data_IF_151013938775
#
_entry.id   IF_151013938775
#
_cell.length_a   1.000
_cell.length_b   1.000
_cell.length_c   1.000
_cell.angle_alpha   90.00
_cell.angle_beta   90.00
_cell.angle_gamma   90.00
#
_symmetry.space_group_name_H-M   'P 1'
#
loop_
_entity.id
_entity.type
_entity.pdbx_description
1 polymer ?
#
# COMPACT_ATOMS: atom_id res chain seq x y z
N UNK A 1 -20.31 -39.10 2.77
CA UNK A 1 -19.96 -37.86 2.30
C UNK A 1 -20.95 -36.80 1.64
N UNK A 2 -21.42 -35.90 2.50
CA UNK A 2 -22.49 -34.95 1.75
C UNK A 2 -21.89 -34.04 1.41
N UNK A 3 -22.04 -34.32 -0.13
CA UNK A 3 -21.90 -33.56 -1.45
C UNK A 3 -22.17 -32.41 -0.78
N UNK A 4 -21.73 -30.79 -0.36
CA UNK A 4 -21.97 -29.65 -0.36
C UNK A 4 -22.92 -29.09 -1.43
N UNK A 5 -24.04 -29.34 -1.86
CA UNK A 5 -25.09 -28.25 -3.27
C UNK A 5 -24.64 -26.83 -2.73
N UNK A 6 -23.83 -26.43 -3.70
CA UNK A 6 -23.20 -25.16 -3.65
C UNK A 6 -24.59 -24.46 -4.22
N UNK A 7 -25.34 -23.33 -3.58
CA UNK A 7 -26.75 -22.94 -3.89
C UNK A 7 -26.27 -21.75 -4.88
N UNK A 8 -26.67 -21.17 -6.01
CA UNK A 8 -26.64 -20.09 -6.44
C UNK A 8 -27.64 -19.38 -6.29
N UNK A 9 -27.54 -17.94 -6.43
CA UNK A 9 -28.62 -16.91 -6.49
C UNK A 9 -28.95 -16.71 -8.00
N UNK A 10 -28.45 -16.56 -9.47
CA UNK A 10 -28.56 -16.50 -10.66
C UNK A 10 -27.68 -17.85 -10.99
N UNK A 11 -28.18 -17.91 -11.94
CA UNK A 11 -27.92 -19.58 -12.85
C UNK A 11 -26.40 -18.02 -13.83
N UNK A 12 -27.00 -17.05 -14.05
CA UNK A 12 -25.71 -16.57 -14.85
C UNK A 12 -25.68 -14.56 -15.02
N UNK A 13 -23.99 -14.51 -14.75
CA UNK A 13 -24.01 -13.10 -14.23
C UNK A 13 -22.99 -12.94 -14.79
N UNK A 14 -23.09 -10.82 -15.00
CA UNK A 14 -21.85 -10.73 -15.87
C UNK A 14 -21.34 -9.78 -15.02
N UNK A 15 -20.30 -9.79 -15.95
CA UNK A 15 -19.28 -8.71 -14.83
C UNK A 15 -18.39 -7.92 -16.04
N UNK A 16 -18.16 -7.05 -15.91
CA UNK A 16 -17.48 -5.87 -17.48
C UNK A 16 -15.90 -4.97 -16.61
N UNK A 17 -15.07 -5.06 -17.51
CA UNK A 17 -14.27 -4.07 -16.87
C UNK A 17 -12.76 -4.63 -17.43
N UNK A 18 -11.63 -3.23 -18.13
CA UNK A 18 -10.31 -3.29 -18.35
C UNK A 18 -9.52 -4.08 -17.74
N UNK A 19 -9.64 -4.60 -16.89
CA UNK A 19 -9.10 -5.34 -15.57
C UNK A 19 -7.82 -4.80 -15.97
N UNK A 20 -7.46 -3.35 -16.08
CA UNK A 20 -5.44 -3.44 -16.17
C UNK A 20 -4.92 -3.37 -14.70
N UNK A 21 -3.98 -4.10 -15.28
CA UNK A 21 -3.34 -4.58 -13.29
C UNK A 21 -3.56 -4.97 -12.79
N UNK A 22 -4.31 -6.31 -13.18
CA UNK A 22 -5.46 -6.86 -12.07
C UNK A 22 -5.34 -6.96 -10.29
N UNK A 23 -6.16 -6.24 -9.61
CA UNK A 23 -5.57 -5.77 -8.36
C UNK A 23 -7.25 -5.84 -7.04
N UNK A 24 -6.96 -5.84 -6.16
CA UNK A 24 -7.70 -6.36 -5.43
C UNK A 24 -9.34 -5.56 -5.59
N UNK A 25 -9.60 -4.17 -5.96
CA UNK A 25 -10.17 -3.88 -6.28
C UNK A 25 -10.97 -4.83 -7.75
N UNK A 26 -10.48 -4.98 -8.32
CA UNK A 26 -11.09 -5.78 -9.27
C UNK A 26 -11.90 -6.86 -9.31
N UNK A 27 -10.67 -8.08 -8.46
CA UNK A 27 -10.71 -9.31 -7.07
C UNK A 27 -12.26 -9.25 -6.35
N UNK A 28 -12.63 -8.08 -6.15
CA UNK A 28 -13.84 -8.00 -4.93
C UNK A 28 -14.78 -8.36 -5.83
N UNK A 29 -15.04 -7.60 -7.15
CA UNK A 29 -16.33 -7.28 -8.22
C UNK A 29 -16.10 -9.19 -8.52
N UNK A 30 -14.86 -9.72 -9.00
CA UNK A 30 -14.76 -10.53 -9.38
C UNK A 30 -15.40 -11.91 -8.59
N UNK A 31 -14.72 -11.60 -7.44
CA UNK A 31 -15.25 -12.66 -6.37
C UNK A 31 -16.92 -12.92 -6.01
N UNK A 32 -16.77 -11.26 -5.85
CA UNK A 32 -18.68 -11.26 -5.83
C UNK A 32 -19.41 -11.61 -7.03
N UNK A 33 -18.87 -11.67 -8.18
CA UNK A 33 -19.62 -12.36 -9.15
C UNK A 33 -19.67 -13.90 -9.36
N UNK A 34 -18.61 -14.39 -9.22
CA UNK A 34 -18.43 -16.08 -8.55
C UNK A 34 -18.99 -16.37 -7.64
N UNK A 35 -19.36 -15.83 -6.70
CA UNK A 35 -20.18 -16.36 -5.57
C UNK A 35 -22.12 -16.00 -6.09
N UNK A 36 -22.03 -15.29 -6.68
CA UNK A 36 -23.57 -14.84 -6.82
C UNK A 36 -23.80 -15.92 -7.82
N UNK A 37 -23.81 -16.22 -9.16
CA UNK A 37 -23.54 -16.81 -10.22
C UNK A 37 -22.74 -17.75 -10.12
N UNK A 38 -23.93 -19.03 -10.93
CA UNK A 38 -23.60 -20.39 -11.38
C UNK A 38 -22.36 -20.19 -12.55
N UNK A 39 -22.78 -19.51 -13.66
CA UNK A 39 -22.11 -19.22 -14.58
C UNK A 39 -21.63 -17.98 -14.59
N UNK A 40 -20.53 -17.12 -14.92
CA UNK A 40 -19.96 -16.28 -14.82
C UNK A 40 -19.26 -16.02 -16.72
N UNK A 41 -20.15 -14.73 -16.89
CA UNK A 41 -19.86 -14.14 -17.91
C UNK A 41 -18.63 -13.04 -17.65
N UNK A 42 -17.55 -12.73 -18.18
CA UNK A 42 -16.60 -11.38 -17.79
C UNK A 42 -16.40 -10.90 -19.38
N UNK A 43 -16.81 -9.62 -19.01
CA UNK A 43 -16.56 -8.99 -20.35
C UNK A 43 -14.77 -7.68 -20.43
N UNK A 44 -13.96 -8.33 -21.23
CA UNK A 44 -12.52 -7.62 -21.01
C UNK A 44 -12.57 -6.50 -22.12
N UNK A 45 -12.73 -5.30 -22.03
CA UNK A 45 -11.98 -4.62 -23.09
C UNK A 45 -11.24 -4.45 -23.96
N UNK A 46 -11.38 -4.53 -25.40
CA UNK A 46 -10.59 -4.36 -26.46
C UNK A 46 -9.48 -3.27 -26.38
N UNK A 47 -8.49 -3.55 -27.21
CA UNK A 47 -7.16 -2.52 -27.47
C UNK A 47 -7.33 -1.44 -27.85
N UNK A 48 -8.76 -1.39 -28.68
CA UNK A 48 -9.37 -0.29 -29.87
C UNK A 48 -9.54 0.66 -29.01
N UNK A 49 -10.77 -0.59 -27.76
CA UNK A 49 -12.01 0.26 -26.83
C UNK A 49 -10.83 1.33 -25.47
N UNK A 50 -9.96 0.62 -25.43
CA UNK A 50 -8.86 1.24 -24.52
C UNK A 50 -8.50 2.31 -24.87
N UNK A 51 -7.66 2.46 -26.30
CA UNK A 51 -6.94 3.79 -27.37
C UNK A 51 -8.03 4.68 -26.98
N UNK A 52 -9.46 4.41 -27.89
CA UNK A 52 -10.55 5.36 -28.50
C UNK A 52 -10.90 5.95 -27.07
N UNK A 53 -11.58 5.68 -25.92
CA UNK A 53 -12.16 5.81 -25.08
C UNK A 53 -11.65 5.89 -23.52
N UNK A 54 -10.68 5.28 -22.90
CA UNK A 54 -9.73 5.46 -22.17
C UNK A 54 -8.80 6.14 -22.18
N UNK A 55 -8.03 5.80 -22.45
CA UNK A 55 -6.72 7.22 -22.81
C UNK A 55 -7.20 8.26 -23.50
N UNK A 56 -7.70 8.75 -24.02
CA UNK A 56 -8.42 10.04 -24.57
C UNK A 56 -8.99 10.17 -23.42
N UNK A 57 -9.99 9.70 -22.23
CA UNK A 57 -9.99 10.41 -21.48
C UNK A 57 -9.27 11.02 -20.22
N UNK A 58 -8.47 10.09 -19.72
CA UNK A 58 -7.61 10.45 -19.26
C UNK A 58 -6.25 11.37 -19.49
N UNK A 59 -5.87 11.46 -20.91
CA UNK A 59 -5.03 12.74 -21.24
C UNK A 59 -6.09 14.13 -21.55
N UNK A 60 -7.00 13.97 -20.51
CA UNK A 60 -7.72 14.69 -20.70
C UNK A 60 -7.95 15.32 -19.63
N UNK A 61 -7.94 14.18 -18.21
CA UNK A 61 -8.12 14.74 -16.98
C UNK A 61 -6.57 15.25 -16.40
N UNK A 62 -5.45 14.77 -16.90
CA UNK A 62 -3.92 14.88 -16.42
C UNK A 62 -3.75 16.57 -16.82
N UNK A 63 -4.25 17.21 -15.66
CA UNK A 63 -3.73 18.70 -15.60
C UNK A 63 -2.62 18.25 -14.58
N UNK A 64 -1.53 19.29 -15.08
CA UNK A 64 -0.36 19.01 -15.16
C UNK A 64 0.79 18.20 -15.39
N UNK A 65 1.28 18.21 -16.12
CA UNK A 65 2.96 18.08 -16.63
C UNK A 65 3.86 16.79 -16.77
N UNK A 66 2.83 15.86 -16.99
CA UNK A 66 3.06 14.63 -16.97
C UNK A 66 2.99 13.59 -19.07
N UNK A 67 3.94 14.32 -19.78
CA UNK A 67 3.72 13.71 -21.26
C UNK A 67 3.85 12.65 -21.66
N UNK A 68 2.86 11.53 -20.50
CA UNK A 68 3.24 10.29 -20.80
C UNK A 68 1.99 9.69 -21.02
N UNK A 69 1.77 8.69 -22.48
CA UNK A 69 0.48 8.45 -22.45
C UNK A 69 0.59 6.93 -22.07
N UNK A 70 -0.77 7.06 -20.99
CA UNK A 70 -0.95 5.89 -19.98
C UNK A 70 -0.83 4.40 -20.88
N UNK A 71 0.19 3.98 -20.03
CA UNK A 71 0.63 2.64 -20.66
C UNK A 71 -0.43 1.12 -20.08
N UNK A 72 -1.60 1.28 -20.71
CA UNK A 72 -2.72 0.19 -20.15
C UNK A 72 -1.75 -1.35 -21.00
N UNK A 73 -1.91 -2.36 -20.34
CA UNK A 73 -1.57 -3.27 -20.61
C UNK A 73 -2.37 -4.22 -22.08
N UNK A 74 -1.58 -4.82 -22.79
CA UNK A 74 -2.70 -5.36 -24.16
C UNK A 74 -3.80 -6.18 -23.54
N UNK A 75 -4.51 -6.45 -24.68
CA UNK A 75 -5.96 -7.16 -24.40
C UNK A 75 -5.39 -8.86 -23.60
N UNK A 76 -4.09 -9.33 -24.74
CA UNK A 76 -3.59 -10.59 -24.33
C UNK A 76 -3.46 -10.70 -22.98
N UNK A 77 -2.11 -9.77 -22.69
CA UNK A 77 -1.87 -9.73 -20.88
C UNK A 77 -3.16 -9.44 -19.79
N UNK A 78 -3.94 -8.78 -20.23
CA UNK A 78 -4.84 -8.62 -19.39
C UNK A 78 -5.97 -9.69 -19.06
N UNK A 79 -6.12 -10.85 -20.34
CA UNK A 79 -6.68 -11.74 -20.74
C UNK A 79 -5.68 -12.79 -20.20
N UNK A 80 -4.68 -12.87 -20.09
CA UNK A 80 -3.83 -14.22 -19.12
C UNK A 80 -3.94 -13.74 -17.59
N UNK A 81 -3.81 -12.53 -17.20
CA UNK A 81 -3.86 -12.20 -15.69
C UNK A 81 -5.44 -12.76 -15.26
N UNK A 82 -6.30 -13.00 -16.32
CA UNK A 82 -7.51 -13.19 -15.55
C UNK A 82 -7.79 -14.15 -15.77
N UNK A 83 -7.06 -15.43 -16.75
CA UNK A 83 -6.93 -16.36 -16.66
C UNK A 83 -6.33 -17.07 -15.41
N UNK A 84 -4.77 -16.95 -14.73
CA UNK A 84 -3.78 -17.22 -14.14
C UNK A 84 -5.53 -17.08 -12.85
N UNK A 85 -5.57 -15.83 -12.58
CA UNK A 85 -6.43 -15.38 -11.93
C UNK A 85 -7.72 -16.51 -11.48
N UNK A 86 -8.24 -16.87 -12.36
CA UNK A 86 -9.62 -18.09 -12.42
C UNK A 86 -8.88 -19.38 -12.09
N UNK A 87 -7.72 -19.59 -12.59
CA UNK A 87 -7.39 -21.04 -12.45
C UNK A 87 -6.78 -21.01 -11.08
N UNK A 88 -6.24 -20.02 -10.47
CA UNK A 88 -5.60 -20.15 -8.69
C UNK A 88 -7.14 -19.84 -7.85
N UNK A 89 -8.37 -19.84 -8.16
CA UNK A 89 -9.49 -20.00 -7.69
C UNK A 89 -10.29 -20.85 -7.69
N UNK A 90 -9.95 -22.03 -8.94
CA UNK A 90 -10.25 -23.15 -9.27
C UNK A 90 -11.57 -22.57 -10.02
N UNK A 91 -12.27 -21.42 -11.03
CA UNK A 91 -13.23 -20.60 -10.98
C UNK A 91 -13.06 -21.13 -12.53
N UNK A 92 -12.15 -21.90 -13.75
CA UNK A 92 -12.20 -21.78 -14.83
C UNK A 92 -13.52 -22.68 -15.90
N UNK A 93 -14.05 -23.70 -15.00
CA UNK A 93 -15.14 -24.69 -15.65
C UNK A 93 -16.30 -23.91 -15.55
N UNK A 94 -16.39 -22.42 -14.98
CA UNK A 94 -17.51 -21.62 -15.15
C UNK A 94 -17.59 -20.32 -15.96
N UNK A 95 -16.36 -20.06 -15.85
CA UNK A 95 -16.24 -19.02 -16.34
C UNK A 95 -15.63 -18.96 -17.91
N UNK A 96 -16.79 -17.24 -18.92
CA UNK A 96 -16.45 -16.76 -20.06
C UNK A 96 -15.79 -15.58 -20.31
N UNK A 97 -14.66 -15.53 -20.96
CA UNK A 97 -14.24 -13.87 -21.32
C UNK A 97 -14.45 -13.68 -22.29
N UNK A 98 -15.33 -12.53 -22.53
CA UNK A 98 -15.47 -12.01 -24.00
C UNK A 98 -14.91 -10.90 -24.28
N UNK A 99 -14.50 -10.77 -25.17
CA UNK A 99 -13.71 -8.88 -25.38
C UNK A 99 -15.10 -8.29 -26.29
N UNK A 100 -14.80 -7.43 -25.31
CA UNK A 100 -15.38 -5.99 -25.58
C UNK A 100 -15.43 -4.40 -26.40
N UNK A 101 -15.65 -4.16 -27.99
CA UNK A 101 -15.56 -3.30 -28.28
C UNK A 101 -16.42 -2.36 -28.39
N UNK A 102 -17.36 -2.37 -28.00
CA UNK A 102 -18.13 -0.95 -27.25
C UNK A 102 -18.66 -0.94 -25.37
N UNK A 103 -18.98 -0.03 -25.23
CA UNK A 103 -19.53 0.21 -23.51
C UNK A 103 -20.32 -0.71 -22.91
N UNK A 104 -21.36 -1.37 -23.82
CA UNK A 104 -22.29 -2.48 -23.61
C UNK A 104 -22.26 -3.78 -23.55
N UNK A 105 -21.30 -4.10 -24.50
CA UNK A 105 -20.90 -5.73 -24.81
C UNK A 105 -22.32 -6.50 -24.98
N UNK A 106 -22.10 -7.85 -24.68
CA UNK A 106 -23.22 -8.88 -24.82
C UNK A 106 -24.45 -8.57 -23.92
N UNK A 107 -24.74 -7.45 -23.67
CA UNK A 107 -25.74 -7.32 -22.47
C UNK A 107 -26.79 -6.45 -22.83
N UNK A 108 -26.55 -5.79 -24.46
CA UNK A 108 -27.51 -4.88 -25.23
C UNK A 108 -27.69 -5.52 -26.21
N UNK A 109 -29.20 -5.42 -26.20
CA UNK A 109 -29.28 -6.62 -28.12
C UNK A 109 -28.95 -5.54 -29.13
N UNK A 110 -28.44 -6.33 -29.97
CA UNK A 110 -27.87 -6.39 -31.19
C UNK A 110 -28.70 -6.96 -32.43
N UNK A 111 -29.52 -7.87 -31.91
CA UNK A 111 -30.86 -8.65 -32.76
C UNK A 111 -31.80 -8.82 -31.68
N UNK A 112 -33.42 -8.40 -31.93
CA UNK A 112 -34.37 -9.61 -30.74
C UNK A 112 -34.53 -10.89 -30.62
N UNK A 113 -33.56 -11.32 -31.76
CA UNK A 113 -33.74 -12.80 -31.62
C UNK A 113 -32.20 -13.81 -31.57
N UNK A 114 -30.97 -12.67 -30.68
CA UNK A 114 -30.18 -13.24 -30.10
C UNK A 114 -30.44 -14.19 -28.72
N UNK A 115 -30.50 -15.58 -28.62
CA UNK A 115 -30.97 -16.58 -27.95
C UNK A 115 -29.59 -16.56 -26.44
N UNK A 116 -28.30 -16.38 -26.57
CA UNK A 116 -27.30 -16.43 -26.46
C UNK A 116 -27.56 -14.87 -24.87
N UNK A 117 -27.88 -14.46 -24.99
CA UNK A 117 -27.99 -12.96 -24.04
C UNK A 117 -29.04 -12.94 -22.98
N UNK A 118 -30.88 -13.61 -23.26
CA UNK A 118 -31.31 -13.87 -22.75
C UNK A 118 -31.69 -14.52 -21.61
N UNK A 119 -30.68 -15.49 -21.22
CA UNK A 119 -30.62 -16.09 -20.40
C UNK A 119 -29.37 -15.06 -18.93
N UNK A 120 -28.95 -14.16 -19.08
CA UNK A 120 -28.27 -13.12 -18.27
C UNK A 120 -29.14 -12.67 -17.18
N UNK A 121 -28.92 -13.07 -15.68
CA UNK A 121 -29.68 -12.49 -14.70
C UNK A 121 -29.57 -11.30 -13.88
N UNK A 122 -28.11 -10.92 -13.65
CA UNK A 122 -27.71 -10.35 -12.94
C UNK A 122 -26.49 -9.75 -13.68
N UNK A 123 -25.79 -8.28 -13.10
CA UNK A 123 -24.92 -7.53 -13.51
C UNK A 123 -24.18 -7.43 -12.27
N UNK A 124 -22.88 -7.93 -11.86
CA UNK A 124 -22.18 -7.18 -10.93
C UNK A 124 -21.35 -5.72 -11.32
N UNK A 125 -21.26 -4.59 -10.67
CA UNK A 125 -20.95 -3.54 -10.70
C UNK A 125 -20.32 -2.80 -9.60
N UNK A 126 -19.12 -2.46 -9.65
CA UNK A 126 -18.47 -1.49 -8.79
C UNK A 126 -19.22 -0.30 -8.74
N UNK A 127 -19.14 0.64 -7.46
CA UNK A 127 -20.11 1.82 -7.39
C UNK A 127 -19.78 3.26 -8.43
N UNK A 128 -18.68 3.12 -9.08
CA UNK A 128 -18.35 3.78 -10.18
C UNK A 128 -19.13 3.68 -11.43
N UNK A 129 -19.74 2.13 -11.18
CA UNK A 129 -19.95 1.48 -12.53
C UNK A 129 -21.88 1.97 -12.98
N UNK A 130 -21.94 1.83 -11.53
CA UNK A 130 -23.25 1.66 -11.55
C UNK A 130 -24.68 2.38 -12.29
N UNK A 131 -24.04 3.32 -12.44
CA UNK A 131 -24.78 4.43 -13.23
C UNK A 131 -24.84 3.78 -14.81
N UNK A 132 -23.63 3.02 -15.73
CA UNK A 132 -23.45 2.42 -16.84
C UNK A 132 -24.41 0.89 -16.80
N UNK A 133 -24.88 0.30 -15.57
CA UNK A 133 -25.59 -0.63 -15.37
C UNK A 133 -27.12 -0.19 -15.43
N UNK A 134 -27.35 0.93 -14.57
CA UNK A 134 -28.53 1.61 -15.09
C UNK A 134 -28.94 1.96 -16.59
N UNK A 135 -27.91 2.32 -17.30
CA UNK A 135 -27.90 2.15 -18.74
C UNK A 135 -28.31 2.03 -19.46
N UNK A 136 -27.57 0.04 -19.31
CA UNK A 136 -27.79 -1.16 -19.91
C UNK A 136 -29.04 -1.04 -19.74
N UNK A 137 -30.09 -1.25 -18.28
CA UNK A 137 -31.52 -1.40 -18.09
C UNK A 137 -32.32 -0.57 -18.68
N UNK A 138 -31.63 0.54 -19.12
CA UNK A 138 -33.06 1.06 -19.57
C UNK A 138 -33.03 0.59 -20.88
N UNK A 139 -31.98 0.56 -21.72
CA UNK A 139 -31.34 -0.06 -23.00
C UNK A 139 -32.59 -1.13 -22.98
N UNK A 140 -32.43 -2.36 -22.10
CA UNK A 140 -32.86 -3.75 -22.57
C UNK A 140 -34.33 -2.90 -22.23
N UNK A 141 -34.55 -2.32 -21.66
CA UNK A 141 -36.30 -2.04 -21.43
C UNK A 141 -36.84 -1.88 -22.56
N UNK A 142 -36.04 -0.44 -23.40
CA UNK A 142 -36.50 -0.14 -24.54
C UNK A 142 -36.70 -0.74 -25.63
N UNK A 143 -35.61 -2.16 -25.54
CA UNK A 143 -35.78 -3.62 -26.26
C UNK A 143 -36.62 -4.54 -26.21
N UNK A 144 -37.53 -4.25 -24.90
CA UNK A 144 -38.49 -5.26 -24.20
C UNK A 144 -37.73 -6.72 -23.50
N UNK A 145 -36.61 -6.36 -23.23
CA UNK A 145 -35.45 -7.07 -22.68
C UNK A 145 -36.19 -7.53 -20.64
N UNK A 146 -35.72 -8.25 -20.62
CA UNK A 146 -36.07 -8.01 -18.67
C UNK A 146 -34.61 -7.49 -18.23
N UNK A 147 -34.96 -6.62 -17.18
CA UNK A 147 -33.93 -5.65 -16.64
C UNK A 147 -33.21 -6.67 -15.97
N UNK A 148 -31.61 -6.54 -15.62
CA UNK A 148 -30.40 -7.05 -15.41
C UNK A 148 -30.99 -6.92 -13.70
N UNK A 149 -30.87 -7.77 -12.64
CA UNK A 149 -30.43 -7.19 -11.06
C UNK A 149 -28.74 -6.49 -11.12
N UNK A 150 -29.02 -5.11 -10.79
CA UNK A 150 -27.29 -4.80 -10.28
C UNK A 150 -27.31 -5.05 -8.77
N UNK A 151 -25.97 -5.68 -9.17
CA UNK A 151 -25.66 -6.21 -7.40
C UNK A 151 -23.88 -4.98 -7.67
N UNK A 152 -24.23 -4.68 -6.71
CA UNK A 152 -23.01 -3.17 -6.44
C UNK A 152 -22.09 -3.65 -5.67
N UNK A 153 -21.02 -3.69 -5.79
CA UNK A 153 -19.85 -3.50 -4.96
C UNK A 153 -19.24 -2.73 -4.43
N UNK A 154 -19.31 -2.35 -3.01
CA UNK A 154 -18.20 -0.86 -2.80
C UNK A 154 -17.41 -0.63 -3.12
N UNK A 155 -16.52 0.01 -3.56
CA UNK A 155 -14.86 0.49 -3.82
C UNK A 155 -14.33 -0.42 -2.48
N UNK A 156 -13.30 -0.99 -2.95
CA UNK A 156 -11.76 -1.64 -1.99
C UNK A 156 -11.27 -0.57 -2.10
N UNK A 157 -10.91 0.32 -0.34
CA UNK A 157 -9.85 0.98 0.13
C UNK A 157 -8.32 0.82 -0.05
N UNK A 158 -7.74 1.66 -0.59
CA UNK A 158 -5.67 1.66 -0.26
C UNK A 158 -5.65 1.63 1.32
N UNK A 159 -4.70 1.91 1.60
CA UNK A 159 -3.93 2.20 3.08
C UNK A 159 -4.74 3.39 3.21
N UNK A 160 -4.13 4.49 2.06
CA UNK A 160 -4.75 5.98 2.39
C UNK A 160 -6.61 6.37 2.13
N UNK A 161 -7.25 5.17 2.10
CA UNK A 161 -8.45 5.36 2.39
C UNK A 161 -9.34 5.34 0.89
N UNK A 162 -8.59 5.94 -0.11
CA UNK A 162 -8.96 6.37 -1.36
C UNK A 162 -8.83 4.75 -2.20
N UNK A 163 -9.71 4.70 -3.22
CA UNK A 163 -9.82 3.50 -3.91
C UNK A 163 -8.78 3.18 -4.34
N UNK A 164 -8.85 1.90 -4.36
CA UNK A 164 -8.02 1.13 -5.23
C UNK A 164 -8.33 0.96 -7.06
N UNK A 165 -7.58 1.50 -7.83
CA UNK A 165 -7.65 1.90 -8.73
C UNK A 165 -6.57 1.67 -9.99
N UNK A 166 -6.68 0.51 -11.41
CA UNK A 166 -5.86 1.11 -12.13
C UNK A 166 -4.96 2.03 -12.43
N UNK A 167 -5.28 3.25 -12.62
CA UNK A 167 -4.43 4.24 -12.55
C UNK A 167 -3.75 4.82 -11.56
N UNK A 168 -3.87 4.60 -10.39
CA UNK A 168 -2.91 4.66 -9.50
C UNK A 168 -1.47 3.54 -8.97
N UNK A 169 -2.68 1.99 -9.47
CA UNK A 169 -1.43 1.16 -9.29
C UNK A 169 -0.71 1.16 -10.42
N UNK A 170 -0.97 1.58 -11.77
CA UNK A 170 -0.59 2.49 -13.11
C UNK A 170 0.54 3.15 -12.79
N UNK A 171 0.42 4.22 -12.21
CA UNK A 171 1.05 5.43 -11.24
C UNK A 171 2.05 4.96 -10.60
N UNK A 172 1.81 3.72 -9.61
CA UNK A 172 2.92 3.29 -8.86
C UNK A 172 2.73 4.40 -7.26
N UNK A 173 1.42 4.98 -7.21
CA UNK A 173 0.52 5.63 -5.79
C UNK A 173 0.80 4.08 -4.44
N UNK A 174 0.01 3.38 -5.64
CA UNK A 174 -0.12 1.95 -4.81
C UNK A 174 0.17 0.67 -5.66
N UNK A 175 0.51 -0.57 -5.12
CA UNK A 175 0.52 -1.49 -5.47
C UNK A 175 -0.75 -2.37 -5.27
N UNK A 176 -1.11 -3.54 -6.36
CA UNK A 176 -2.10 -4.54 -7.04
C UNK A 176 -3.11 -4.85 -5.51
N UNK A 177 -2.12 -4.12 -4.23
CA UNK A 177 -2.94 -4.70 -2.83
C UNK A 177 -3.40 -3.71 -2.37
N UNK A 178 -3.40 -2.57 -2.44
CA UNK A 178 -3.38 -1.07 -1.79
C UNK A 178 -2.55 -0.54 -1.29
N UNK A 179 -1.40 -1.04 -1.06
CA UNK A 179 -0.30 -0.57 -0.26
C UNK A 179 0.96 0.23 -1.10
N UNK A 180 0.85 2.20 -0.38
CA UNK A 180 0.73 3.34 -0.79
C UNK A 180 2.67 3.41 -1.43
N UNK A 181 2.76 3.51 -2.31
CA UNK A 181 4.37 2.94 -3.02
C UNK A 181 4.88 4.49 -2.88
N UNK A 182 6.34 5.01 -2.01
CA UNK A 182 6.93 5.24 -2.42
C UNK A 182 7.16 5.89 -3.73
N UNK A 183 6.68 7.30 -4.26
CA UNK A 183 7.45 7.93 -5.26
C UNK A 183 8.89 8.18 -5.78
N UNK A 184 9.74 7.67 -6.79
CA UNK A 184 11.09 7.71 -7.17
C UNK A 184 11.50 9.57 -6.61
N UNK A 185 10.97 9.81 -7.24
CA UNK A 185 10.91 11.33 -7.01
C UNK A 185 11.10 12.51 -5.58
N UNK A 186 11.07 11.36 -4.68
CA UNK A 186 10.88 11.68 -3.07
C UNK A 186 12.37 10.92 -2.48
N UNK A 187 12.56 10.06 -3.21
CA UNK A 187 13.98 9.15 -2.41
C UNK A 187 15.25 10.32 -2.19
N UNK A 188 15.41 11.57 -3.02
CA UNK A 188 16.83 12.39 -3.17
C UNK A 188 16.18 13.39 -1.79
N UNK A 189 14.86 13.63 -1.65
CA UNK A 189 14.47 14.40 -0.60
C UNK A 189 14.46 13.92 0.71
N UNK A 190 13.78 12.47 0.97
CA UNK A 190 14.39 11.87 2.09
C UNK A 190 15.74 11.17 2.32
N UNK A 191 16.83 11.49 1.73
CA UNK A 191 17.88 11.47 1.58
C UNK A 191 18.50 12.38 2.61
N UNK A 192 17.33 14.03 2.56
CA UNK A 192 18.28 15.21 3.15
C UNK A 192 17.74 15.07 4.91
N UNK A 193 18.62 15.02 6.12
CA UNK A 193 18.43 14.61 7.06
C UNK A 193 17.52 15.58 7.47
N UNK A 194 16.39 15.36 8.08
CA UNK A 194 15.34 16.48 8.97
C UNK A 194 15.91 16.55 10.30
N UNK A 195 16.78 16.39 10.86
CA UNK A 195 17.37 17.08 11.90
C UNK A 195 18.93 17.32 11.74
N UNK A 196 19.27 17.44 12.89
CA UNK A 196 21.04 17.51 12.94
C UNK A 196 21.70 16.23 12.92
N UNK A 197 22.74 16.16 11.98
CA UNK A 197 23.54 15.24 11.79
C UNK A 197 24.57 14.90 13.07
N UNK A 198 24.53 13.85 13.79
CA UNK A 198 25.44 13.52 14.82
C UNK A 198 27.05 12.86 14.54
N UNK A 199 27.93 13.42 14.92
CA UNK A 199 28.97 12.52 14.35
C UNK A 199 29.60 11.87 15.43
N UNK A 200 30.55 10.88 15.86
CA UNK A 200 31.98 10.46 16.44
C UNK A 200 31.16 11.23 17.99
N UNK A 201 32.23 11.72 18.25
CA UNK A 201 31.71 12.06 20.13
C UNK A 201 30.45 12.83 20.36
N UNK A 202 30.28 13.89 19.29
CA UNK A 202 28.77 14.42 19.58
C UNK A 202 27.74 13.64 19.67
N UNK A 203 27.64 12.39 19.12
CA UNK A 203 26.56 11.51 19.60
C UNK A 203 26.36 11.33 21.12
N UNK A 204 27.75 10.84 21.65
CA UNK A 204 27.83 11.24 23.30
C UNK A 204 27.27 11.70 23.87
N UNK A 205 28.09 12.84 23.39
CA UNK A 205 27.78 14.43 24.29
C UNK A 205 26.60 14.99 23.85
N UNK A 206 25.36 14.72 22.63
CA UNK A 206 24.22 14.57 22.82
C UNK A 206 23.47 14.21 23.39
N UNK A 207 23.25 12.76 23.39
CA UNK A 207 23.03 11.72 24.25
C UNK A 207 22.82 12.10 25.53
N UNK A 208 24.54 12.58 26.36
CA UNK A 208 23.75 12.61 27.48
C UNK A 208 23.83 13.73 28.22
N UNK A 209 23.46 14.81 27.45
CA UNK A 209 22.92 16.02 27.57
C UNK A 209 20.89 15.70 28.51
N UNK A 210 20.91 14.88 27.90
CA UNK A 210 19.67 14.28 27.98
C UNK A 210 19.14 13.65 29.30
N UNK A 211 19.98 12.42 29.06
CA UNK A 211 20.23 12.05 30.85
C UNK A 211 20.32 13.22 31.98
N UNK A 212 20.96 13.97 31.78
CA UNK A 212 21.03 14.81 32.69
C UNK A 212 19.75 16.33 32.95
N UNK A 213 19.01 15.55 31.68
CA UNK A 213 17.21 16.94 31.98
C UNK A 213 16.38 15.84 32.39
N UNK A 214 16.63 14.49 33.49
CA UNK A 214 15.75 13.71 33.55
C UNK A 214 14.62 14.29 34.40
N UNK A 215 13.17 14.49 33.37
CA UNK A 215 12.07 14.48 33.50
C UNK A 215 10.60 14.04 32.46
N UNK A 216 10.83 14.23 31.34
CA UNK A 216 9.97 14.27 29.96
C UNK A 216 9.84 13.96 29.00
N UNK A 217 11.10 13.86 28.65
CA UNK A 217 11.90 13.87 27.30
C UNK A 217 11.17 11.85 26.41
N UNK A 218 10.56 11.95 25.74
CA UNK A 218 10.20 10.83 25.04
C UNK A 218 11.27 10.53 23.87
N UNK A 219 11.98 9.49 24.10
CA UNK A 219 13.15 8.86 23.23
C UNK A 219 12.79 7.78 22.31
N UNK A 220 12.71 8.25 21.15
CA UNK A 220 12.68 7.39 20.12
C UNK A 220 13.64 6.69 18.93
N UNK A 221 13.69 5.42 18.65
CA UNK A 221 14.97 5.14 17.69
C UNK A 221 14.39 4.88 16.30
N UNK A 222 15.01 4.67 15.12
CA UNK A 222 14.08 4.01 14.23
C UNK A 222 15.76 3.46 13.61
N UNK A 223 15.58 2.15 13.76
CA UNK A 223 17.15 1.42 13.23
C UNK A 223 18.00 0.45 14.18
N UNK A 224 18.37 -0.36 13.30
CA UNK A 224 19.03 -1.18 14.21
C UNK A 224 20.85 -0.35 14.98
N UNK A 225 21.27 0.34 14.57
CA UNK A 225 22.32 1.20 14.55
C UNK A 225 21.90 1.69 15.45
N UNK A 226 21.02 2.77 15.25
CA UNK A 226 20.93 3.99 15.51
C UNK A 226 20.23 3.16 17.32
N UNK A 227 19.74 2.64 17.25
CA UNK A 227 19.33 1.50 18.87
C UNK A 227 20.26 1.09 19.26
N UNK A 228 20.86 0.52 18.55
CA UNK A 228 22.36 -0.06 19.16
C UNK A 228 23.12 1.06 19.89
N UNK A 229 23.64 2.35 19.20
CA UNK A 229 24.12 3.29 19.83
C UNK A 229 23.77 3.87 20.60
N UNK A 230 22.72 4.10 21.06
CA UNK A 230 21.58 4.74 22.43
C UNK A 230 22.11 3.77 23.45
N UNK A 231 21.62 2.38 23.50
CA UNK A 231 21.74 1.25 24.80
C UNK A 231 23.38 1.41 24.93
N UNK A 232 24.37 1.54 24.01
CA UNK A 232 25.85 1.46 24.06
C UNK A 232 26.40 2.56 25.20
N UNK A 233 25.23 3.97 25.23
CA UNK A 233 25.66 4.93 26.01
C UNK A 233 25.08 5.02 26.74
N UNK A 234 24.55 3.82 27.56
CA UNK A 234 22.87 3.99 28.47
C UNK A 234 22.19 4.45 28.64
N UNK A 235 21.51 4.91 27.46
CA UNK A 235 20.04 5.59 27.31
C UNK A 235 19.15 4.29 26.59
N UNK A 236 18.10 4.00 27.54
CA UNK A 236 17.09 3.41 26.95
C UNK A 236 16.13 3.55 25.79
N UNK A 237 15.93 3.91 24.71
CA UNK A 237 14.75 4.19 24.16
C UNK A 237 13.22 3.80 24.77
N UNK A 238 11.88 5.14 24.22
CA UNK A 238 10.81 4.45 24.80
C UNK A 238 9.84 3.87 23.65
N UNK A 239 10.46 3.98 22.43
CA UNK A 239 10.51 3.71 21.53
C UNK A 239 11.51 3.08 20.53
N UNK A 240 11.43 1.85 20.31
CA UNK A 240 12.55 1.13 19.32
C UNK A 240 11.77 0.64 17.90
N UNK A 241 12.04 1.20 16.73
CA UNK A 241 11.30 0.01 15.64
C UNK A 241 13.08 -0.30 15.11
N UNK A 242 12.74 -1.39 14.61
CA UNK A 242 14.01 -2.17 13.95
C UNK A 242 13.98 -3.20 13.19
N UNK A 243 13.92 -3.31 12.06
CA UNK A 243 14.26 -4.50 10.65
C UNK A 243 15.37 -5.91 11.20
N UNK A 244 16.02 -5.77 12.32
CA UNK A 244 17.04 -6.79 12.60
C UNK A 244 17.96 -7.26 11.41
N UNK A 245 18.57 -5.60 10.62
CA UNK A 245 19.31 -5.91 9.57
C UNK A 245 20.44 -4.39 9.78
N UNK A 246 21.34 -4.99 8.90
CA UNK A 246 22.06 -3.26 8.59
C UNK A 246 22.85 -3.92 7.53
N UNK A 247 22.32 -3.09 6.55
CA UNK A 247 23.16 -2.98 5.21
C UNK A 247 22.55 -3.84 4.30
N UNK A 248 21.38 -4.47 4.53
CA UNK A 248 20.85 -5.96 3.77
C UNK A 248 21.27 -6.97 4.27
N UNK A 249 21.95 -7.45 5.65
CA UNK A 249 22.86 -8.35 6.44
C UNK A 249 21.81 -8.64 7.73
N UNK A 250 21.68 -10.04 8.11
CA UNK A 250 21.10 -9.88 9.72
C UNK A 250 21.95 -9.28 10.81
N UNK A 251 21.03 -8.40 11.59
CA UNK A 251 21.78 -7.55 12.47
C UNK A 251 21.31 -7.87 14.11
N UNK A 252 21.37 -8.67 14.92
CA UNK A 252 20.79 -9.33 16.22
C UNK A 252 21.19 -8.36 17.36
N UNK A 253 22.62 -8.09 17.21
CA UNK A 253 22.76 -6.86 18.71
C UNK A 253 21.88 -5.91 18.66
N UNK A 254 20.85 -5.06 18.15
CA UNK A 254 19.93 -4.25 18.55
C UNK A 254 19.30 -5.15 19.77
N UNK A 255 18.93 -5.88 19.30
CA UNK A 255 17.70 -6.99 19.37
C UNK A 255 18.24 -8.13 21.34
N UNK A 256 19.82 -8.04 21.03
CA UNK A 256 19.98 -8.62 22.29
C UNK A 256 20.46 -7.95 23.39
N UNK A 257 21.02 -6.20 22.50
CA UNK A 257 21.24 -5.35 23.55
C UNK A 257 19.90 -4.99 24.32
N UNK A 258 18.81 -4.68 23.71
CA UNK A 258 17.39 -4.36 23.72
C UNK A 258 17.16 -5.70 24.91
N UNK A 259 16.72 -7.30 24.95
CA UNK A 259 16.43 -8.21 25.71
C UNK A 259 16.99 -7.85 27.29
N UNK A 260 19.04 -7.63 27.21
CA UNK A 260 19.31 -7.40 28.11
C UNK A 260 19.20 -6.41 28.89
N UNK A 261 18.79 -4.81 28.36
CA UNK A 261 19.20 -4.16 29.27
C UNK A 261 18.08 -3.79 29.65
N UNK A 262 17.09 -4.64 30.79
CA UNK A 262 15.83 -4.89 31.72
C UNK A 262 14.57 -4.35 30.51
N UNK A 263 14.48 -4.32 29.04
CA UNK A 263 13.47 -4.48 28.74
C UNK A 263 12.77 -6.18 28.59
N UNK A 264 13.89 -6.97 28.98
CA UNK A 264 12.96 -8.63 29.34
C UNK A 264 11.90 -9.18 29.95
N UNK A 265 11.76 -8.18 31.65
CA UNK A 265 11.77 -8.81 32.60
C UNK A 265 10.01 -8.19 33.15
N UNK A 266 9.36 -7.18 32.84
CA UNK A 266 8.35 -6.79 33.02
C UNK A 266 7.18 -5.73 31.72
N UNK A 267 6.44 -6.65 30.89
CA UNK A 267 5.12 -5.69 30.62
C UNK A 267 5.61 -5.12 29.17
N UNK A 268 6.66 -5.42 28.14
CA UNK A 268 6.87 -5.03 26.89
C UNK A 268 5.69 -5.41 25.85
N UNK A 269 5.61 -4.62 24.51
CA UNK A 269 4.72 -5.35 23.59
C UNK A 269 5.70 -5.03 22.55
N UNK A 270 6.38 -6.39 22.04
CA UNK A 270 6.74 -6.86 20.40
C UNK A 270 5.86 -6.62 20.03
N UNK A 271 6.00 -5.90 18.75
CA UNK A 271 5.02 -5.71 18.02
C UNK A 271 5.62 -6.44 16.38
N UNK A 272 5.15 -7.15 15.67
CA UNK A 272 5.97 -7.55 14.18
C UNK A 272 4.99 -7.15 13.48
N UNK A 273 5.32 -6.77 12.58
CA UNK A 273 4.56 -5.84 11.30
C UNK A 273 5.41 -6.44 10.08
N UNK A 274 4.69 -6.01 8.92
CA UNK A 274 5.14 -6.49 7.31
C UNK A 274 5.24 -5.07 6.70
N UNK A 275 6.74 -4.61 6.69
CA UNK A 275 6.92 -3.43 5.89
C UNK A 275 7.75 -3.52 4.37
N UNK A 276 7.05 -3.95 3.27
CA UNK A 276 8.30 -4.36 2.46
C UNK A 276 8.95 -3.11 1.94
N UNK A 277 9.68 -2.75 0.38
CA UNK A 277 10.49 -1.77 0.13
C UNK A 277 9.94 -0.95 -0.42
N UNK A 278 9.85 0.48 0.07
CA UNK A 278 9.37 1.65 -0.98
C UNK A 278 8.16 1.55 -0.41
N UNK A 279 7.09 1.45 0.55
CA UNK A 279 5.98 1.97 0.78
C UNK A 279 6.08 1.25 2.54
N UNK A 280 5.21 2.20 3.21
CA UNK A 280 4.42 2.29 4.74
C UNK A 280 3.39 1.59 5.16
N UNK A 281 3.67 0.50 5.51
CA UNK A 281 1.79 0.13 6.03
C UNK A 281 1.20 0.77 6.67
N UNK A 282 0.08 0.47 6.44
CA UNK A 282 -0.95 1.06 7.66
C UNK A 282 -0.86 0.30 9.14
N UNK A 283 -0.20 -0.81 8.86
CA UNK A 283 -0.50 -1.70 10.20
C UNK A 283 0.94 -0.97 10.91
N UNK A 284 2.00 -0.22 10.34
CA UNK A 284 3.09 0.32 10.73
C UNK A 284 2.65 1.95 10.78
N UNK A 285 1.55 2.48 10.59
CA UNK A 285 1.10 3.42 10.82
C UNK A 285 0.11 3.95 12.45
N UNK A 286 -0.41 2.70 12.39
CA UNK A 286 -1.34 2.59 13.02
C UNK A 286 -0.57 1.67 14.71
N UNK A 287 0.21 0.96 14.58
CA UNK A 287 1.09 0.60 15.24
C UNK A 287 1.97 1.94 16.07
N UNK A 288 2.56 2.58 15.25
CA UNK A 288 3.43 4.05 15.45
C UNK A 288 2.44 4.94 16.09
N UNK A 289 1.47 5.05 15.85
CA UNK A 289 0.42 5.94 16.35
C UNK A 289 0.39 5.53 17.92
N UNK A 290 -0.53 4.36 17.91
CA UNK A 290 -1.00 3.61 19.17
C UNK A 290 0.32 3.38 20.21
N UNK A 291 1.74 3.39 19.97
CA UNK A 291 2.64 3.27 20.84
C UNK A 291 3.04 4.46 21.62
N UNK A 292 2.88 5.91 21.09
CA UNK A 292 2.73 6.98 21.79
C UNK A 292 1.47 7.12 23.05
N UNK A 293 0.62 6.37 23.09
CA UNK A 293 -0.90 6.27 23.75
C UNK A 293 -0.04 5.50 25.52
N UNK A 294 0.46 4.68 25.05
CA UNK A 294 1.13 3.45 25.99
C UNK A 294 2.46 4.01 27.10
N UNK A 295 2.16 3.59 28.35
CA UNK A 295 2.65 3.98 29.56
C UNK A 295 4.71 3.25 29.12
N UNK A 296 4.63 2.03 28.67
CA UNK A 296 5.48 0.93 28.73
C UNK A 296 6.66 1.55 27.59
N UNK A 297 7.81 0.88 27.44
CA UNK A 297 8.60 1.05 26.35
C UNK A 297 8.23 0.19 25.28
N UNK A 298 8.45 0.13 24.25
CA UNK A 298 7.89 -0.86 23.03
C UNK A 298 8.77 -1.20 21.91
N UNK A 299 9.16 -2.10 21.34
CA UNK A 299 9.87 -2.60 20.06
C UNK A 299 9.31 -2.97 19.48
N UNK A 300 9.18 -2.62 18.15
CA UNK A 300 8.51 -2.56 17.24
C UNK A 300 9.67 -3.60 16.45
N UNK A 301 9.42 -4.93 15.72
CA UNK A 301 9.86 -5.41 14.72
C UNK A 301 9.36 -4.96 13.09
N UNK A 302 10.29 -4.79 12.45
CA UNK A 302 9.91 -5.10 11.17
C UNK A 302 10.19 -5.80 9.77
N UNK A 303 8.96 -6.54 9.28
CA UNK A 303 9.63 -7.36 8.47
C UNK A 303 9.84 -6.34 7.17
N UNK A 304 11.01 -6.24 7.18
CA UNK A 304 11.27 -4.91 5.27
C UNK A 304 12.17 -4.28 5.89
N UNK A 305 11.36 -3.03 5.13
CA UNK A 305 12.53 -1.49 4.97
C UNK A 305 12.23 -0.52 6.45
N UNK A 306 12.97 -0.42 7.28
CA UNK A 306 12.53 0.66 8.30
C UNK A 306 12.82 1.88 7.92
N UNK A 307 13.62 2.49 7.00
CA UNK A 307 14.54 3.28 6.21
C UNK A 307 12.61 4.68 6.12
N UNK A 308 11.62 4.51 5.74
CA UNK A 308 10.82 5.52 5.75
C UNK A 308 9.53 5.60 7.36
N UNK A 309 9.86 4.83 8.14
CA UNK A 309 9.38 4.78 9.21
C UNK A 309 9.74 6.48 10.11
N UNK A 310 10.51 6.66 9.50
CA UNK A 310 11.11 7.59 10.65
C UNK A 310 10.00 9.25 10.60
N UNK A 311 9.81 9.00 8.87
CA UNK A 311 8.70 10.09 8.47
C UNK A 311 7.30 9.77 9.54
N UNK A 312 7.01 9.01 9.58
CA UNK A 312 5.22 8.80 10.86
C UNK A 312 5.91 8.54 12.15
N UNK A 313 7.09 8.61 12.53
CA UNK A 313 7.56 8.37 13.84
C UNK A 313 7.67 10.02 14.24
N UNK A 314 8.52 11.14 13.64
CA UNK A 314 8.44 12.15 13.42
C UNK A 314 6.81 12.85 13.39
N UNK A 315 5.93 12.35 12.70
CA UNK A 315 4.91 13.16 12.96
C UNK A 315 3.77 12.57 13.70
N UNK A 316 3.95 11.67 14.28
CA UNK A 316 3.06 11.42 15.29
C UNK A 316 3.53 11.59 16.74
N UNK A 317 4.85 11.66 17.09
CA UNK A 317 5.83 11.64 18.15
C UNK A 317 5.03 13.12 18.84
N UNK A 318 5.06 13.01 20.62
CA UNK A 318 4.72 14.25 20.46
C UNK A 318 5.45 15.31 20.71
N UNK A 319 5.15 16.80 20.47
CA UNK A 319 6.05 17.84 21.23
C UNK A 319 6.88 17.60 21.87
N UNK A 320 8.56 18.16 21.49
CA UNK A 320 9.26 17.61 22.54
C UNK A 320 10.07 16.38 22.55
N UNK A 321 9.51 15.24 21.87
CA UNK A 321 10.52 13.94 22.21
C UNK A 321 11.44 14.44 20.92
N UNK A 322 12.40 12.75 20.76
CA UNK A 322 13.36 13.30 19.88
C UNK A 322 13.34 11.83 19.43
N UNK A 323 13.83 12.05 18.24
CA UNK A 323 13.84 11.10 17.47
C UNK A 323 15.34 10.59 16.94
N UNK A 324 15.80 9.68 17.16
CA UNK A 324 17.36 9.10 16.17
C UNK A 324 16.91 8.24 14.92
N UNK A 325 17.50 8.35 14.40
CA UNK A 325 17.80 7.43 13.50
C UNK A 325 18.86 7.12 12.88
N UNK A 326 19.16 6.12 11.47
CA UNK A 326 20.32 6.16 10.69
C UNK A 326 20.19 6.89 9.78
N UNK A 327 21.40 7.67 9.19
CA UNK A 327 21.21 8.20 7.77
C UNK A 327 22.21 7.17 6.58
N UNK A 328 22.23 7.14 5.64
CA UNK A 328 23.62 6.64 4.93
C UNK A 328 24.02 7.62 4.71
N UNK A 329 25.43 7.43 4.41
CA UNK A 329 26.22 8.87 3.87
C UNK A 329 25.89 9.73 2.82
N UNK A 330 25.79 11.08 3.10
CA UNK A 330 25.47 12.06 1.91
C UNK A 330 26.41 12.21 0.61
N UNK A 331 27.65 11.92 1.04
CA UNK A 331 28.37 11.40 0.51
C UNK A 331 29.32 10.08 0.21
N UNK A 332 30.11 9.11 -0.50
CA UNK A 332 31.20 8.44 -0.35
C UNK A 332 32.04 9.47 0.33
N UNK A 333 32.30 9.14 1.68
CA UNK A 333 33.42 10.54 2.12
C UNK A 333 34.44 9.26 2.29
N UNK A 334 35.92 9.48 1.98
CA UNK A 334 36.91 8.62 2.07
C UNK A 334 37.12 8.65 3.33
N UNK A 335 36.68 9.92 3.90
CA UNK A 335 37.22 10.22 5.41
C UNK A 335 36.38 9.97 6.77
N UNK A 336 35.60 9.14 6.59
CA UNK A 336 34.74 8.66 8.38
C UNK A 336 34.84 6.95 7.75
N UNK A 337 35.39 5.91 8.62
CA UNK A 337 35.22 4.71 8.14
C UNK A 337 34.61 4.25 9.35
N UNK A 338 33.57 3.31 9.41
CA UNK A 338 33.29 2.62 10.18
C UNK A 338 34.23 1.58 11.22
N UNK A 339 34.08 0.68 12.13
CA UNK A 339 34.99 -0.66 12.37
C UNK A 339 35.47 -1.66 11.04
N UNK A 340 34.28 -1.08 10.53
CA UNK A 340 34.19 -2.26 9.05
C UNK A 340 35.09 -1.69 8.03
N UNK A 341 35.14 -0.58 7.82
CA UNK A 341 35.97 0.01 6.63
C UNK A 341 34.66 0.82 5.59
N UNK A 342 33.17 0.84 6.13
CA UNK A 342 32.76 1.68 5.42
C UNK A 342 32.70 3.09 5.36
N UNK A 343 31.85 3.50 4.60
CA UNK A 343 31.71 4.87 4.81
C UNK A 343 30.76 5.51 5.71
N UNK A 344 30.73 5.93 7.21
CA UNK A 344 29.92 6.51 8.39
C UNK A 344 28.91 7.23 8.01
N UNK A 345 27.39 6.58 7.95
CA UNK A 345 26.51 7.45 8.23
C UNK A 345 26.20 7.83 9.18
N UNK A 346 25.74 8.88 9.40
CA UNK A 346 25.58 9.94 10.99
C UNK A 346 24.20 9.52 11.38
N UNK A 347 24.43 9.68 12.77
CA UNK A 347 22.83 9.60 13.35
C UNK A 347 22.22 10.69 13.00
N UNK A 348 20.94 10.87 12.58
CA UNK A 348 20.12 12.02 12.64
C UNK A 348 19.66 12.09 13.96
N UNK A 349 19.71 13.61 14.89
CA UNK A 349 19.05 13.99 15.79
C UNK A 349 17.99 14.74 15.60
N UNK A 350 16.60 14.37 15.50
CA UNK A 350 15.51 15.52 15.40
C UNK A 350 14.78 15.22 16.89
N UNK A 351 14.95 17.01 17.13
CA UNK A 351 13.97 17.10 18.06
C UNK A 351 12.64 17.82 17.41
N UNK A 352 11.15 16.96 17.52
CA UNK A 352 10.35 16.81 17.85
C UNK A 352 9.24 18.38 17.64
N UNK A 353 9.48 19.58 17.11
CA UNK A 353 8.35 20.85 17.42
C UNK A 353 7.46 20.40 16.13
N UNK A 354 6.30 21.34 16.41
CA UNK A 354 4.83 21.43 15.32
C UNK A 354 5.70 21.86 13.74
N UNK A 355 6.72 22.49 14.05
CA UNK A 355 7.09 22.63 12.48
C UNK A 355 7.82 21.29 11.60
N UNK A 356 8.02 20.36 12.56
CA UNK A 356 8.73 19.57 12.17
C UNK A 356 7.52 18.07 11.60
N UNK A 357 6.62 18.32 12.74
CA UNK A 357 5.27 17.60 12.35
C UNK A 357 5.00 17.70 11.23
N UNK A 358 4.73 19.52 10.93
CA UNK A 358 4.07 19.57 9.43
C UNK A 358 5.28 19.50 8.85
N UNK A 359 6.31 19.13 8.43
CA UNK A 359 7.30 19.09 7.08
C UNK A 359 6.97 17.98 7.09
N UNK A 360 7.03 16.69 8.18
CA UNK A 360 6.89 15.41 8.08
C UNK A 360 5.21 14.74 7.67
N UNK A 361 4.27 15.13 8.05
CA UNK A 361 3.31 15.08 7.23
C UNK A 361 3.10 15.84 6.17
N UNK A 362 3.51 16.69 5.43
CA UNK A 362 3.76 17.05 4.25
C UNK A 362 4.12 16.43 3.38
N UNK A 363 5.47 15.77 3.54
CA UNK A 363 6.08 14.82 2.95
C UNK A 363 5.54 13.73 3.20
N UNK A 364 4.86 13.11 4.01
CA UNK A 364 3.56 12.07 4.09
C UNK A 364 3.06 11.77 3.60
N UNK A 365 2.20 12.86 2.95
CA UNK A 365 0.69 13.40 2.10
C UNK A 365 1.45 13.81 0.67
N UNK A 366 2.75 13.22 0.29
CA UNK A 366 3.22 13.26 -1.17
C UNK A 366 3.44 12.03 -1.45
N UNK A 367 2.69 10.69 -0.42
CA UNK A 367 2.74 9.53 -0.45
C UNK A 367 1.89 8.71 -1.17
N UNK A 368 0.92 9.93 -1.64
CA UNK A 368 -0.29 9.84 -1.96
C UNK A 368 -0.95 9.60 -3.17
#
# INVERSE_FOLDING_TARGET
MYDSITYYMYRHVVVAGTFDRLHRGHEAVLTRAFAEGELVTMGLTSDEYVQKFKISREARSSFAGQNSTPQILSFKERKQHLLDWLATHGFMERATIVALHDPFGPVVPQSPHDPAQRDIEAIIVSTDTRARAQEINRLRREAGWKPLTIIEVPMVAAEDIRPISSTRVRNKEIDRQGRLIMPDNLRPELKKPLGRVLVGDEIIRSIRSHLAKQGETLIITVGDVATKTLLDAGVTPSLAIIDGKVGRKPYSEALKCLTRSHLGKQGETFIKLQSGPGYISDEALEAIRGSFTKTKAMVIIVDGEEDLLALPVIAYAPVGARVYYGQPPLRPSTKARDFEGQARGGLVEVVVTSEKKQEAVALLGRFT
#
